data_IF_766971042559
#
_entry.id   IF_766971042559
#
_cell.length_a   1.000
_cell.length_b   1.000
_cell.length_c   1.000
_cell.angle_alpha   90.00
_cell.angle_beta   90.00
_cell.angle_gamma   90.00
#
_symmetry.space_group_name_H-M   'P 1'
#
loop_
_entity.id
_entity.type
_entity.pdbx_description
1 polymer ?
#
# COMPACT_ATOMS: atom_id res chain seq x y z
N UNK A 1 -3.84 5.97 -32.24
CA UNK A 1 -4.02 5.77 -30.80
C UNK A 1 -2.77 4.74 -30.44
N UNK A 2 -2.34 4.77 -29.61
CA UNK A 2 -1.03 3.48 -28.31
C UNK A 2 -2.21 3.00 -28.05
N UNK A 3 -2.87 1.53 -27.62
CA UNK A 3 -3.02 0.65 -27.28
C UNK A 3 -2.32 0.99 -25.69
N UNK A 4 -3.07 1.64 -24.54
CA UNK A 4 -2.19 2.21 -23.02
C UNK A 4 -2.66 0.78 -22.22
N UNK A 5 -3.77 0.69 -22.70
CA UNK A 5 -4.08 -0.56 -21.54
C UNK A 5 -3.24 -1.83 -21.90
N UNK A 6 -2.82 -2.36 -20.77
CA UNK A 6 -2.05 -4.06 -20.77
C UNK A 6 -2.81 -5.17 -20.20
N UNK A 7 -4.08 -4.71 -19.68
CA UNK A 7 -4.95 -5.92 -19.23
C UNK A 7 -4.19 -6.32 -17.54
N UNK A 8 -3.12 -5.61 -17.23
CA UNK A 8 -2.18 -6.24 -16.20
C UNK A 8 -2.92 -6.02 -14.82
N UNK A 9 -3.90 -6.71 -14.14
CA UNK A 9 -4.15 -6.38 -12.52
C UNK A 9 -3.51 -7.28 -11.67
N UNK A 10 -4.01 -7.07 -10.28
CA UNK A 10 -3.84 -7.95 -9.23
C UNK A 10 -3.98 -9.40 -9.14
N UNK A 11 -2.88 -10.30 -9.64
CA UNK A 11 -3.25 -11.87 -10.09
C UNK A 11 -4.07 -12.27 -9.17
N UNK A 12 -4.89 -13.30 -8.94
CA UNK A 12 -5.46 -14.31 -8.13
C UNK A 12 -5.03 -14.91 -7.37
N UNK A 13 -3.98 -15.36 -7.41
CA UNK A 13 -2.94 -16.03 -6.91
C UNK A 13 -1.53 -15.62 -5.88
N UNK A 14 -1.73 -14.22 -6.26
CA UNK A 14 -1.00 -13.77 -5.30
C UNK A 14 -1.35 -13.23 -3.88
N UNK A 15 -0.47 -13.18 -2.91
CA UNK A 15 -0.43 -13.42 -1.59
C UNK A 15 -1.20 -12.03 -0.94
N UNK A 16 -2.53 -11.92 -1.62
CA UNK A 16 -3.58 -10.30 -1.17
C UNK A 16 -4.92 -11.18 -0.22
N UNK A 17 -5.36 -10.14 0.79
CA UNK A 17 -6.55 -10.61 0.91
C UNK A 17 -7.88 -10.85 -0.05
N UNK A 18 -8.95 -11.54 0.60
CA UNK A 18 -9.87 -11.92 -1.18
C UNK A 18 -10.16 -10.21 -1.11
N UNK A 19 -10.49 -9.64 -0.09
CA UNK A 19 -11.38 -8.35 0.35
C UNK A 19 -10.82 -7.40 -0.99
N UNK A 20 -9.57 -7.42 -0.87
CA UNK A 20 -8.37 -6.55 -2.02
C UNK A 20 -8.87 -7.42 -3.56
N UNK A 21 -8.71 -8.53 -3.67
CA UNK A 21 -8.72 -9.23 -4.93
C UNK A 21 -10.13 -8.97 -5.47
N UNK A 22 -11.66 -8.96 -4.45
CA UNK A 22 -12.77 -8.59 -4.80
C UNK A 22 -13.33 -7.25 -5.32
N UNK A 23 -12.12 -5.98 -4.76
CA UNK A 23 -12.39 -4.72 -5.26
C UNK A 23 -11.55 -4.19 -6.02
N UNK A 24 -11.00 -5.11 -7.02
CA UNK A 24 -10.16 -4.67 -8.14
C UNK A 24 -11.95 -5.29 -9.45
N UNK A 25 -12.36 -6.35 -9.09
CA UNK A 25 -13.15 -6.50 -9.73
C UNK A 25 -14.57 -5.63 -9.89
N UNK A 26 -14.98 -5.51 -8.69
CA UNK A 26 -15.56 -3.90 -8.20
C UNK A 26 -15.38 -2.54 -8.82
N UNK A 27 -14.14 -2.25 -8.80
CA UNK A 27 -13.66 -1.58 -9.19
C UNK A 27 -13.94 -1.16 -10.93
N UNK A 28 -13.24 -2.45 -11.78
CA UNK A 28 -13.50 -2.17 -13.12
C UNK A 28 -14.82 -2.53 -13.38
N UNK A 29 -16.48 -3.24 -12.74
CA UNK A 29 -16.94 -3.41 -13.08
C UNK A 29 -17.93 -1.56 -13.22
N UNK A 30 -17.48 -1.00 -12.00
CA UNK A 30 -18.15 -0.35 -11.45
C UNK A 30 -17.52 1.33 -12.62
N UNK A 31 -16.30 1.11 -13.57
CA UNK A 31 -15.94 2.08 -13.97
C UNK A 31 -16.36 2.05 -15.72
N UNK A 32 -17.00 0.73 -15.66
CA UNK A 32 -17.55 0.40 -17.13
C UNK A 32 -18.94 0.85 -16.99
N UNK A 33 -19.52 1.07 -16.03
CA UNK A 33 -20.75 1.60 -15.87
C UNK A 33 -21.21 2.54 -15.65
N UNK A 34 -20.07 3.70 -15.76
CA UNK A 34 -19.95 5.01 -15.20
C UNK A 34 -19.66 5.54 -16.43
N UNK A 35 -18.64 5.23 -17.16
CA UNK A 35 -17.88 6.01 -17.82
C UNK A 35 -18.20 5.58 -19.92
N UNK A 36 -19.27 3.99 -19.74
CA UNK A 36 -19.54 3.97 -21.00
C UNK A 36 -21.14 4.22 -20.90
N UNK A 37 -21.55 4.97 -21.79
CA UNK A 37 -22.53 5.62 -22.03
C UNK A 37 -23.42 5.17 -23.08
N UNK A 38 -22.68 4.03 -24.02
CA UNK A 38 -23.46 3.05 -25.32
C UNK A 38 -24.01 1.51 -24.88
N UNK A 39 -25.20 1.33 -24.95
CA UNK A 39 -25.32 -0.36 -24.36
C UNK A 39 -24.55 -1.06 -25.21
N UNK A 40 -23.90 -1.03 -26.36
CA UNK A 40 -23.37 -1.97 -27.11
C UNK A 40 -21.92 -1.40 -26.72
N UNK A 41 -21.39 -0.54 -26.49
CA UNK A 41 -19.68 -0.56 -26.45
C UNK A 41 -19.60 -0.84 -24.87
N UNK A 42 -21.19 -0.92 -24.11
CA UNK A 42 -20.93 -1.32 -22.57
C UNK A 42 -20.99 -2.76 -22.32
N UNK A 43 -21.18 -4.18 -23.04
CA UNK A 43 -21.43 -5.28 -23.10
C UNK A 43 -20.09 -5.44 -23.93
N UNK A 44 -19.60 -4.83 -24.83
CA UNK A 44 -18.12 -5.22 -25.49
C UNK A 44 -16.95 -5.19 -23.79
N UNK A 45 -17.15 -4.16 -23.74
CA UNK A 45 -16.64 -3.34 -22.39
C UNK A 45 -16.06 -4.41 -21.05
N UNK A 46 -17.61 -4.98 -20.85
CA UNK A 46 -17.75 -5.85 -19.83
C UNK A 46 -17.29 -6.86 -19.87
N UNK A 47 -17.52 -7.44 -21.37
CA UNK A 47 -16.59 -8.62 -22.12
C UNK A 47 -15.49 -8.36 -22.19
N UNK A 48 -14.62 -7.65 -22.17
CA UNK A 48 -12.94 -6.88 -22.08
C UNK A 48 -12.51 -7.50 -20.70
N UNK A 49 -13.50 -6.74 -19.73
CA UNK A 49 -13.06 -6.52 -18.70
C UNK A 49 -12.93 -8.43 -17.78
N UNK A 50 -14.24 -8.76 -18.17
CA UNK A 50 -13.96 -10.35 -17.94
C UNK A 50 -13.27 -11.23 -18.18
N UNK A 51 -12.45 -11.01 -19.48
CA UNK A 51 -11.43 -11.82 -20.18
C UNK A 51 -10.09 -11.27 -19.54
N UNK A 52 -10.21 -10.15 -19.24
CA UNK A 52 -8.92 -9.32 -18.90
C UNK A 52 -8.61 -9.90 -17.02
N UNK A 53 -9.74 -10.42 -16.60
CA UNK A 53 -10.01 -10.68 -15.07
C UNK A 53 -9.94 -12.27 -15.30
N UNK A 54 -10.06 -13.16 -16.10
CA UNK A 54 -9.69 -14.87 -16.46
C UNK A 54 -8.70 -14.84 -16.39
N UNK A 55 -7.71 -14.01 -17.50
CA UNK A 55 -6.52 -13.61 -17.41
C UNK A 55 -5.55 -13.46 -16.58
N UNK A 56 -6.16 -12.90 -15.26
CA UNK A 56 -5.36 -12.80 -14.43
C UNK A 56 -5.45 -13.61 -13.26
N UNK A 57 -6.14 -14.86 -13.27
CA UNK A 57 -6.57 -15.92 -12.44
C UNK A 57 -8.13 -15.87 -12.07
N UNK A 58 -8.69 -15.03 -11.96
CA UNK A 58 -9.67 -14.55 -11.56
C UNK A 58 -11.11 -16.02 -11.90
N UNK A 59 -11.64 -16.80 -10.29
CA UNK A 59 -12.47 -17.86 -10.92
C UNK A 59 -13.65 -17.38 -11.09
N UNK A 60 -14.95 -17.83 -11.70
CA UNK A 60 -16.07 -17.10 -12.18
C UNK A 60 -17.34 -17.36 -10.78
N UNK A 61 -17.24 -16.98 -10.08
CA UNK A 61 -17.69 -16.85 -8.60
C UNK A 61 -17.26 -15.82 -8.57
N UNK A 62 -16.05 -15.33 -8.17
CA UNK A 62 -15.32 -14.11 -7.88
C UNK A 62 -16.05 -12.76 -9.37
N UNK A 63 -16.66 -12.99 -10.20
CA UNK A 63 -16.86 -12.28 -11.43
C UNK A 63 -18.40 -12.21 -11.17
N UNK A 64 -19.06 -12.84 -10.75
CA UNK A 64 -20.33 -12.96 -10.48
C UNK A 64 -20.52 -11.24 -9.68
N UNK A 65 -21.73 -10.90 -10.09
CA UNK A 65 -22.57 -9.67 -9.30
C UNK A 65 -22.60 -10.21 -8.12
N UNK A 66 -22.34 -9.26 -7.09
CA UNK A 66 -22.67 -9.38 -5.54
C UNK A 66 -23.93 -9.44 -5.35
N UNK A 67 -24.62 -10.46 -4.56
CA UNK A 67 -26.01 -10.30 -3.98
C UNK A 67 -26.79 -8.82 -3.87
N UNK A 68 -27.59 -8.60 -4.55
CA UNK A 68 -28.22 -7.06 -4.37
C UNK A 68 -27.78 -6.24 -3.09
N UNK A 69 -27.12 -5.29 -3.27
CA UNK A 69 -26.84 -4.69 -2.12
C UNK A 69 -28.07 -4.09 -1.84
N UNK A 70 -28.64 -4.60 -0.42
CA UNK A 70 -29.51 -3.91 0.48
C UNK A 70 -29.04 -2.58 0.41
N UNK A 71 -29.61 -1.59 0.08
CA UNK A 71 -28.72 -0.01 0.50
C UNK A 71 -28.60 -0.31 2.11
N UNK A 72 -26.63 -0.07 2.31
CA UNK A 72 -26.74 -0.22 3.77
C UNK A 72 -26.92 1.04 4.43
N UNK A 73 -27.74 0.82 5.40
CA UNK A 73 -28.34 2.09 6.11
C UNK A 73 -27.48 2.90 6.33
N UNK A 74 -27.79 4.28 6.65
CA UNK A 74 -26.89 5.33 6.63
C UNK A 74 -26.48 4.66 8.04
N UNK A 75 -24.45 5.11 8.16
CA UNK A 75 -24.16 4.11 9.26
C UNK A 75 -23.76 5.77 10.16
N UNK A 76 -24.70 5.76 11.08
CA UNK A 76 -24.65 6.68 12.68
C UNK A 76 -23.49 6.24 13.09
N UNK A 77 -22.32 7.44 13.04
CA UNK A 77 -21.24 7.07 13.90
C UNK A 77 -20.87 7.49 15.00
N UNK A 78 -21.73 6.62 15.37
CA UNK A 78 -21.99 6.53 17.50
C UNK A 78 -20.99 5.13 17.79
N UNK A 79 -20.28 4.87 17.11
CA UNK A 79 -19.33 3.53 17.74
C UNK A 79 -18.27 4.17 18.52
N UNK A 80 -17.88 3.55 19.19
CA UNK A 80 -16.97 3.95 20.17
C UNK A 80 -15.39 3.21 19.47
N UNK A 81 -14.56 4.52 19.42
CA UNK A 81 -13.39 3.58 18.61
C UNK A 81 -12.50 2.52 19.14
N UNK A 82 -12.73 1.42 18.38
CA UNK A 82 -12.17 0.39 18.52
C UNK A 82 -10.37 0.19 18.21
N UNK A 83 -9.39 -0.81 18.64
CA UNK A 83 -8.35 -0.41 19.05
C UNK A 83 -8.11 -1.09 17.44
N UNK A 84 -7.05 -0.66 16.75
CA UNK A 84 -6.69 -0.98 15.41
C UNK A 84 -5.46 -1.32 15.82
N UNK A 85 -4.98 -2.84 14.49
CA UNK A 85 -3.85 -3.57 14.64
C UNK A 85 -3.29 -3.32 13.40
N UNK A 86 -2.15 -3.30 13.04
CA UNK A 86 -1.64 -3.28 11.77
C UNK A 86 -0.79 -4.61 11.56
N UNK A 87 -1.27 -5.44 10.23
CA UNK A 87 -0.73 -6.78 10.66
C UNK A 87 -0.25 -7.27 8.90
N UNK A 88 0.68 -7.84 8.76
CA UNK A 88 1.20 -8.12 7.35
C UNK A 88 0.74 -9.20 7.07
N UNK A 89 0.38 -9.01 5.66
CA UNK A 89 -1.29 -9.98 5.27
C UNK A 89 -0.52 -11.81 4.81
N UNK A 90 -0.83 -13.02 5.43
CA UNK A 90 -0.52 -13.97 5.25
C UNK A 90 -1.68 -15.05 5.44
N UNK A 91 -1.36 -15.59 4.12
CA UNK A 91 -2.56 -16.68 3.86
C UNK A 91 -2.61 -17.63 5.15
N UNK A 92 -4.15 -17.26 5.19
CA UNK A 92 -4.70 -18.71 6.39
C UNK A 92 -4.41 -17.97 7.57
N UNK A 93 -2.83 -17.61 8.14
CA UNK A 93 -2.87 -17.27 9.79
C UNK A 93 -3.01 -15.98 9.76
N UNK A 94 -3.24 -14.78 8.94
CA UNK A 94 -4.01 -13.28 9.21
C UNK A 94 -5.42 -13.32 8.82
N UNK A 95 -6.27 -14.31 8.44
CA UNK A 95 -7.52 -14.24 8.28
C UNK A 95 -7.36 -15.61 9.95
N UNK A 96 -7.07 -16.05 10.12
CA UNK A 96 -7.43 -16.88 11.70
C UNK A 96 -7.21 -15.96 12.93
N UNK A 97 -6.04 -14.98 12.63
CA UNK A 97 -5.54 -14.00 13.50
C UNK A 97 -6.82 -13.10 13.46
N UNK A 98 -7.43 -12.35 12.53
CA UNK A 98 -8.42 -11.73 12.21
C UNK A 98 -9.83 -12.08 12.95
N UNK A 99 -9.93 -13.69 12.90
CA UNK A 99 -11.41 -13.64 13.44
C UNK A 99 -11.11 -13.66 15.06
N UNK A 100 -10.00 -13.80 15.60
CA UNK A 100 -9.76 -14.18 17.40
C UNK A 100 -9.66 -12.55 17.49
N UNK A 101 -8.96 -11.51 17.10
CA UNK A 101 -8.99 -10.70 17.31
C UNK A 101 -10.55 -9.73 17.24
N UNK A 102 -11.48 -9.98 16.21
CA UNK A 102 -12.73 -9.77 15.98
C UNK A 102 -13.53 -10.25 17.15
N UNK A 103 -12.92 -11.08 17.94
CA UNK A 103 -13.91 -11.49 19.10
C UNK A 103 -13.91 -10.65 20.61
N UNK A 104 -12.19 -9.86 20.14
CA UNK A 104 -11.63 -9.72 21.78
C UNK A 104 -12.15 -7.34 21.15
N UNK A 105 -13.13 -7.66 20.17
CA UNK A 105 -13.39 -5.91 19.67
C UNK A 105 -12.15 -5.46 19.36
N UNK A 106 -11.16 -5.75 18.69
CA UNK A 106 -9.86 -5.56 18.02
C UNK A 106 -10.39 -5.32 16.98
N UNK A 107 -9.86 -4.09 15.68
CA UNK A 107 -9.84 -4.30 14.27
C UNK A 107 -8.48 -4.54 13.62
N UNK A 108 -8.19 -6.08 13.14
CA UNK A 108 -7.11 -5.73 12.30
C UNK A 108 -7.35 -5.52 10.73
N UNK A 109 -5.94 -4.83 10.05
CA UNK A 109 -5.75 -4.40 9.07
C UNK A 109 -4.32 -4.60 8.56
N UNK A 110 -4.84 -5.44 6.98
CA UNK A 110 -3.41 -5.98 6.56
C UNK A 110 -2.44 -4.53 5.77
N UNK A 111 -1.20 -4.67 6.12
CA UNK A 111 -0.19 -3.72 5.67
C UNK A 111 0.32 -4.34 4.69
N UNK A 112 0.86 -4.14 3.54
CA UNK A 112 2.26 -4.42 3.30
C UNK A 112 2.85 -4.18 3.45
N UNK A 113 3.97 -6.08 3.67
CA UNK A 113 5.17 -5.68 4.41
C UNK A 113 6.52 -5.62 3.60
N UNK A 114 6.32 -5.94 2.21
CA UNK A 114 7.29 -5.18 0.66
C UNK A 114 6.13 -4.53 0.27
N UNK A 115 6.62 -2.81 -0.06
CA UNK A 115 6.43 -2.21 -0.76
C UNK A 115 7.55 -2.33 -2.02
N UNK A 116 6.74 -1.98 -3.38
CA UNK A 116 7.71 -1.89 -4.70
C UNK A 116 8.64 -0.79 -3.88
N UNK A 117 8.38 0.87 -3.78
CA UNK A 117 9.40 1.65 -3.13
C UNK A 117 10.19 1.43 -2.41
N UNK A 118 10.04 0.38 -1.04
CA UNK A 118 10.99 -0.09 0.06
C UNK A 118 12.06 -0.91 -0.82
N UNK A 119 11.77 -1.39 -1.73
CA UNK A 119 12.81 -2.47 -2.35
C UNK A 119 13.37 -1.80 -3.75
N UNK A 120 13.01 -0.72 -4.46
CA UNK A 120 13.25 -0.09 -5.56
C UNK A 120 13.82 1.29 -5.57
N UNK A 121 13.11 1.90 -4.75
CA UNK A 121 13.71 3.04 -4.01
C UNK A 121 14.33 3.07 -2.87
N UNK A 122 15.88 2.71 -3.01
CA UNK A 122 16.90 3.04 -2.19
C UNK A 122 18.03 3.99 -2.78
N UNK A 123 17.25 5.62 -2.67
CA UNK A 123 17.75 6.71 -3.39
C UNK A 123 18.44 7.29 -2.90
N UNK A 124 18.51 7.37 -1.55
CA UNK A 124 19.57 7.71 -0.40
C UNK A 124 20.27 6.87 0.17
N UNK A 125 21.30 6.58 -0.05
CA UNK A 125 22.48 6.38 1.04
C UNK A 125 21.82 7.08 2.42
N UNK A 126 21.64 6.11 3.71
CA UNK A 126 21.08 6.04 4.62
C UNK A 126 22.31 7.34 5.70
N UNK A 127 22.65 8.30 5.91
CA UNK A 127 23.58 8.85 6.15
C UNK A 127 23.62 8.66 7.72
N UNK A 128 24.70 7.66 8.32
CA UNK A 128 24.90 7.52 9.97
C UNK A 128 24.35 8.22 10.65
N UNK A 129 23.91 7.87 11.80
CA UNK A 129 23.32 9.12 12.65
C UNK A 129 24.30 10.08 12.76
N UNK A 130 25.87 9.95 12.81
CA UNK A 130 26.77 10.21 12.83
C UNK A 130 26.99 11.52 12.19
N UNK A 131 26.26 12.00 11.05
CA UNK A 131 26.63 12.56 9.56
C UNK A 131 25.17 13.60 9.50
N UNK A 132 24.45 13.42 10.29
CA UNK A 132 22.85 14.17 10.36
C UNK A 132 23.27 15.60 11.10
N UNK A 133 22.35 16.72 10.29
CA UNK A 133 22.34 17.67 10.48
C UNK A 133 21.57 18.09 11.60
N UNK A 134 21.99 18.93 12.62
CA UNK A 134 21.58 19.36 13.85
C UNK A 134 21.89 18.45 15.17
N UNK A 135 22.79 17.63 15.14
CA UNK A 135 23.35 16.88 16.04
C UNK A 135 24.69 17.83 16.83
N UNK A 136 24.70 18.11 17.98
CA UNK A 136 25.53 18.79 19.36
C UNK A 136 26.92 17.58 19.64
N UNK A 137 27.67 17.98 19.21
CA UNK A 137 28.85 17.31 19.41
C UNK A 137 29.53 18.00 20.36
N UNK A 138 29.85 17.29 21.68
CA UNK A 138 30.84 17.34 22.46
C UNK A 138 31.94 16.94 22.36
N UNK A 139 32.62 17.28 21.92
CA UNK A 139 34.41 17.44 21.87
C UNK A 139 34.90 17.88 23.48
N UNK A 140 35.70 16.48 23.93
CA UNK A 140 35.89 17.26 24.90
C UNK A 140 37.98 17.11 24.74
N UNK A 141 38.86 18.11 25.06
CA UNK A 141 40.05 18.17 25.28
C UNK A 141 40.70 17.49 25.93
N UNK A 142 41.69 16.74 25.76
CA UNK A 142 42.38 15.72 26.28
C UNK A 142 43.53 16.48 27.30
N UNK A 143 43.96 17.38 26.44
CA UNK A 143 45.45 18.58 26.84
C UNK A 143 44.96 19.31 28.00
N UNK A 144 43.42 19.72 28.12
CA UNK A 144 42.97 21.13 29.20
C UNK A 144 41.46 20.94 29.33
N UNK A 145 41.47 20.25 30.85
CA UNK A 145 39.91 19.86 30.71
C UNK A 145 39.28 20.90 30.82
N UNK A 146 39.02 22.41 30.69
CA UNK A 146 38.43 23.66 30.98
C UNK A 146 37.95 24.22 29.49
N UNK A 147 38.51 23.46 28.90
CA UNK A 147 37.75 24.39 27.27
C UNK A 147 36.49 23.26 26.22
N UNK A 148 35.46 23.53 26.42
CA UNK A 148 34.51 22.56 25.90
C UNK A 148 34.02 23.75 24.46
N UNK A 149 34.26 22.87 23.36
CA UNK A 149 33.81 23.49 22.15
C UNK A 149 32.07 23.27 21.73
N UNK A 150 31.51 23.59 21.46
CA UNK A 150 30.01 23.34 21.07
C UNK A 150 29.77 23.92 20.08
N UNK A 151 29.77 23.22 18.61
CA UNK A 151 29.01 23.53 17.25
C UNK A 151 27.84 23.09 17.00
N UNK A 152 26.95 23.29 15.99
CA UNK A 152 26.32 22.82 14.84
C UNK A 152 26.76 22.54 13.93
N UNK A 153 26.52 21.50 13.80
CA UNK A 153 26.93 20.66 12.19
C UNK A 153 26.32 21.35 11.20
N UNK A 154 26.74 21.54 10.17
CA UNK A 154 26.15 22.22 8.71
C UNK A 154 26.42 20.95 8.17
N UNK A 155 25.22 20.71 7.10
CA UNK A 155 25.16 19.29 5.80
C UNK A 155 26.79 19.62 5.16
N UNK A 156 27.24 18.33 5.54
CA UNK A 156 28.39 17.73 4.75
C UNK A 156 28.04 17.63 3.27
N UNK A 157 28.12 18.50 2.38
CA UNK A 157 27.59 18.21 0.68
C UNK A 157 29.07 17.90 0.43
N UNK A 158 28.85 16.53 0.08
CA UNK A 158 30.06 15.73 -0.77
C UNK A 158 29.98 16.34 -1.84
N UNK A 159 30.84 17.40 -2.33
CA UNK A 159 31.09 17.56 -3.94
C UNK A 159 31.54 16.73 -4.63
N UNK A 160 30.88 15.91 -5.53
CA UNK A 160 31.76 14.80 -6.32
C UNK A 160 32.15 15.43 -7.48
N UNK A 161 33.89 15.05 -7.05
CA UNK A 161 34.82 15.72 -8.18
C UNK A 161 34.74 14.50 -8.82
N UNK A 162 34.65 15.26 -10.35
CA UNK A 162 34.59 14.14 -11.85
C UNK A 162 35.86 15.02 -12.08
N UNK A 163 37.02 13.83 -12.16
CA UNK A 163 38.02 13.88 -13.17
C UNK A 163 37.88 14.10 -14.52
N UNK A 164 38.03 15.05 -15.29
CA UNK A 164 38.87 14.64 -16.76
C UNK A 164 39.90 14.47 -17.23
#
# INVERSE_FOLDING_TARGET
>A
MKPTHTDQYLNFKSHHPLTHKRSVVRTLTYREQQYVTTAEDRKSELAHVHNALRANGYPEWALAPPPSSAKRPPSTNNNPRRPMLGLPYVAGLSEQLGRIYKSHNIHIYHKPANTLRSMVLHHKEKTPKEHRCGTIYNITCDIDSSHTYIENTQPEIQRTYKPG
#
